data_IF_562153116293
#
_entry.id   IF_562153116293
#
_cell.length_a   1.000
_cell.length_b   1.000
_cell.length_c   1.000
_cell.angle_alpha   90.00
_cell.angle_beta   90.00
_cell.angle_gamma   90.00
#
_symmetry.space_group_name_H-M   'P 1'
#
loop_
_entity.id
_entity.type
_entity.pdbx_description
1 polymer ?
#
# COMPACT_ATOMS: atom_id res chain seq x y z
N UNK A 1 1.89 -22.50 29.37
CA UNK A 1 1.76 -22.03 28.08
C UNK A 1 1.88 -22.50 26.58
N UNK A 2 1.79 -23.46 26.29
CA UNK A 2 2.34 -24.22 24.94
C UNK A 2 2.10 -22.84 23.74
N UNK A 3 3.54 -22.34 23.35
CA UNK A 3 3.61 -21.47 22.27
C UNK A 3 3.70 -22.37 20.98
N UNK A 4 2.08 -22.29 20.94
CA UNK A 4 2.42 -22.81 19.35
C UNK A 4 2.83 -22.38 18.50
N UNK A 5 4.17 -22.54 18.11
CA UNK A 5 4.95 -21.87 16.99
C UNK A 5 4.25 -22.03 16.10
N UNK A 6 3.29 -20.80 15.53
CA UNK A 6 2.88 -20.07 14.18
C UNK A 6 3.50 -20.25 13.37
N UNK A 7 3.63 -20.97 12.54
CA UNK A 7 4.21 -21.05 11.26
C UNK A 7 4.87 -20.21 10.28
N UNK A 8 5.87 -19.22 10.21
CA UNK A 8 6.15 -18.22 9.87
C UNK A 8 6.36 -18.51 8.72
N UNK A 9 6.44 -19.76 8.13
CA UNK A 9 7.15 -19.66 6.47
C UNK A 9 6.61 -18.94 5.46
N UNK A 10 5.34 -18.85 5.83
CA UNK A 10 4.59 -18.43 4.98
C UNK A 10 5.07 -17.04 4.52
N UNK A 11 5.51 -16.36 5.36
CA UNK A 11 5.82 -14.78 5.73
C UNK A 11 7.34 -14.82 4.79
N UNK A 12 7.68 -15.73 5.06
CA UNK A 12 9.47 -15.70 3.79
C UNK A 12 9.21 -16.05 2.39
N UNK A 13 8.01 -16.74 2.47
CA UNK A 13 7.54 -16.78 0.94
C UNK A 13 6.90 -15.30 0.61
N UNK A 14 6.16 -14.60 1.12
CA UNK A 14 5.66 -13.37 0.80
C UNK A 14 7.23 -12.20 0.75
N UNK A 15 8.08 -12.74 1.71
CA UNK A 15 9.62 -11.16 1.20
C UNK A 15 9.68 -12.20 0.50
N UNK A 16 10.01 -13.08 -0.16
CA UNK A 16 11.09 -13.78 -1.25
C UNK A 16 10.57 -13.39 -2.29
N UNK A 17 9.31 -14.13 -2.57
CA UNK A 17 8.36 -13.06 -3.84
C UNK A 17 8.28 -11.40 -3.97
N UNK A 18 7.94 -10.85 -2.80
CA UNK A 18 7.93 -9.43 -2.93
C UNK A 18 9.37 -9.04 -3.63
N UNK A 19 10.55 -9.35 -3.13
CA UNK A 19 12.18 -9.16 -3.83
C UNK A 19 11.98 -9.75 -5.15
N UNK A 20 11.72 -10.83 -5.83
CA UNK A 20 11.98 -10.81 -6.47
C UNK A 20 10.83 -10.34 -7.52
N UNK A 21 9.87 -9.79 -7.53
CA UNK A 21 8.92 -9.08 -8.04
C UNK A 21 9.14 -7.85 -8.44
N UNK A 22 10.10 -7.21 -7.23
CA UNK A 22 10.92 -6.15 -7.61
C UNK A 22 11.84 -6.01 -8.20
N UNK A 23 12.81 -6.84 -8.30
CA UNK A 23 13.78 -7.28 -9.42
C UNK A 23 13.16 -7.51 -10.93
N UNK A 24 11.98 -8.15 -10.89
CA UNK A 24 11.61 -8.10 -12.02
C UNK A 24 10.94 -6.98 -12.57
N UNK A 25 10.39 -6.13 -11.77
CA UNK A 25 9.46 -5.00 -12.00
C UNK A 25 10.85 -3.87 -12.93
N UNK A 26 12.15 -3.75 -11.79
CA UNK A 26 13.09 -3.06 -12.19
C UNK A 26 14.13 -3.66 -13.78
N UNK A 27 14.21 -4.35 -13.23
CA UNK A 27 15.08 -5.02 -14.55
C UNK A 27 13.94 -5.33 -16.12
N UNK A 28 13.23 -5.64 -15.86
CA UNK A 28 12.13 -6.00 -17.18
C UNK A 28 11.02 -5.39 -17.56
N UNK A 29 10.43 -4.08 -16.43
CA UNK A 29 9.71 -3.47 -17.03
C UNK A 29 10.19 -2.09 -16.74
N UNK A 30 10.76 -1.86 -15.51
CA UNK A 30 11.56 -0.48 -16.02
C UNK A 30 13.16 -0.29 -17.09
N UNK A 31 13.53 -1.28 -16.97
CA UNK A 31 14.50 -1.62 -17.83
C UNK A 31 16.04 -0.70 -16.68
N UNK A 32 16.15 -0.52 -15.37
CA UNK A 32 16.45 0.53 -14.35
C UNK A 32 17.07 -0.48 -13.52
N UNK A 33 18.10 -1.58 -13.48
CA UNK A 33 18.80 -2.25 -12.55
C UNK A 33 18.98 -1.60 -11.41
N UNK A 34 19.36 -0.39 -11.32
CA UNK A 34 19.68 0.44 -9.86
C UNK A 34 18.40 1.26 -9.35
N UNK A 35 17.93 0.72 -8.35
CA UNK A 35 17.40 1.32 -7.68
C UNK A 35 17.33 2.90 -7.27
N UNK A 36 17.85 3.63 -7.18
CA UNK A 36 18.50 4.84 -7.25
C UNK A 36 18.40 5.44 -8.84
N UNK A 37 18.13 5.07 -9.62
CA UNK A 37 18.31 5.14 -11.01
C UNK A 37 16.90 4.98 -11.11
N UNK A 38 16.20 4.69 -10.84
CA UNK A 38 14.50 4.10 -11.06
C UNK A 38 13.56 5.49 -10.00
N UNK A 39 14.49 5.66 -8.95
CA UNK A 39 13.41 6.59 -8.25
C UNK A 39 14.15 7.81 -8.75
N UNK A 40 15.39 8.18 -9.18
CA UNK A 40 15.14 9.55 -10.03
C UNK A 40 14.86 9.81 -11.47
N UNK A 41 14.53 8.72 -12.11
CA UNK A 41 13.98 8.68 -13.51
C UNK A 41 12.79 9.03 -13.70
N UNK A 42 12.73 10.15 -14.66
CA UNK A 42 11.28 11.11 -15.08
C UNK A 42 10.12 10.20 -15.72
N UNK A 43 9.20 11.17 -15.69
CA UNK A 43 8.20 10.51 -16.23
C UNK A 43 8.07 9.56 -17.78
N UNK A 44 8.64 10.75 -18.73
CA UNK A 44 8.64 10.72 -20.10
C UNK A 44 9.77 9.83 -20.21
N UNK A 45 10.70 9.05 -19.75
CA UNK A 45 12.00 8.27 -19.67
C UNK A 45 10.95 6.59 -19.19
N UNK A 46 10.39 6.80 -18.71
CA UNK A 46 9.83 5.78 -18.27
C UNK A 46 8.87 4.84 -18.78
N UNK A 47 8.99 3.70 -19.36
CA UNK A 47 8.71 2.49 -20.30
C UNK A 47 7.22 1.66 -19.18
N UNK A 48 6.35 1.34 -19.35
CA UNK A 48 6.05 0.54 -18.54
C UNK A 48 5.12 0.52 -17.52
N UNK A 49 4.87 1.86 -17.32
CA UNK A 49 4.77 2.45 -16.03
C UNK A 49 3.23 1.50 -15.33
N UNK A 50 2.39 1.74 -16.28
CA UNK A 50 0.85 1.19 -15.24
C UNK A 50 0.86 -0.46 -15.36
N UNK A 51 1.58 -1.44 -15.97
CA UNK A 51 2.03 -2.20 -15.11
C UNK A 51 2.95 -2.38 -14.09
N UNK A 52 3.76 -1.46 -14.20
CA UNK A 52 4.52 -1.68 -12.85
C UNK A 52 4.06 -1.09 -11.59
N UNK A 53 3.07 -0.25 -12.20
CA UNK A 53 2.15 0.47 -11.03
C UNK A 53 1.33 -0.51 -10.27
N UNK A 54 1.05 -1.84 -11.32
CA UNK A 54 -0.09 -2.52 -10.70
C UNK A 54 0.64 -3.46 -10.20
N UNK A 55 1.61 -4.10 -9.97
CA UNK A 55 2.97 -4.83 -9.90
C UNK A 55 3.46 -4.48 -8.53
N UNK A 56 3.72 -4.05 -8.35
CA UNK A 56 4.33 -2.86 -7.14
C UNK A 56 2.51 -2.29 -6.52
N UNK A 57 1.82 -1.99 -6.35
CA UNK A 57 0.80 -1.72 -5.60
C UNK A 57 0.29 -3.12 -5.14
N UNK A 58 0.13 -4.59 -6.28
CA UNK A 58 0.38 -5.49 -5.88
C UNK A 58 0.96 -6.47 -4.49
N UNK A 59 2.10 -5.98 -4.42
CA UNK A 59 3.49 -6.75 -3.44
C UNK A 59 2.96 -5.16 -2.48
N UNK A 60 3.11 -3.88 -2.83
CA UNK A 60 2.49 -3.38 -0.95
C UNK A 60 1.39 -3.86 -0.63
N UNK A 61 0.42 -4.05 -1.00
CA UNK A 61 -1.41 -4.33 -0.86
C UNK A 61 -0.43 -5.67 0.26
N UNK A 62 0.32 -6.58 -0.17
CA UNK A 62 0.47 -7.37 0.43
C UNK A 62 1.34 -7.86 1.47
N UNK A 63 2.25 -6.92 1.48
CA UNK A 63 2.93 -6.50 2.61
C UNK A 63 2.41 -6.02 3.54
N UNK A 64 2.04 -4.73 3.48
CA UNK A 64 0.58 -4.17 4.23
C UNK A 64 0.00 -5.23 5.01
N UNK A 65 -1.42 -5.90 4.57
CA UNK A 65 -1.81 -6.92 4.86
C UNK A 65 -1.04 -7.73 5.76
N UNK A 66 -0.22 -8.62 5.14
CA UNK A 66 0.61 -9.45 6.28
C UNK A 66 1.15 -8.96 7.62
N UNK A 67 1.51 -7.13 7.56
CA UNK A 67 1.49 -6.54 8.55
C UNK A 67 0.48 -6.13 9.87
N UNK A 68 -0.56 -5.59 8.79
CA UNK A 68 -1.72 -5.34 9.74
C UNK A 68 -2.56 -6.63 10.38
N UNK A 69 -2.28 -7.86 9.77
CA UNK A 69 -3.15 -9.14 9.98
C UNK A 69 -2.95 -9.25 11.69
N UNK A 70 -1.59 -9.07 12.00
CA UNK A 70 -1.06 -9.20 12.83
C UNK A 70 -1.73 -8.64 14.05
N UNK A 71 -2.54 -7.50 14.03
CA UNK A 71 -3.34 -6.61 14.90
C UNK A 71 -4.80 -6.08 14.55
N UNK A 72 -4.87 -7.21 13.68
CA UNK A 72 -6.62 -7.29 13.56
C UNK A 72 -7.67 -7.94 14.50
N UNK A 73 -8.14 -8.09 15.21
CA UNK A 73 -8.69 -8.71 16.55
C UNK A 73 -9.29 -10.03 16.66
N UNK A 74 -9.99 -9.78 15.63
CA UNK A 74 -11.09 -10.87 14.91
C UNK A 74 -11.28 -10.50 13.57
N UNK A 75 -12.38 -11.64 12.95
CA UNK A 75 -12.44 -11.89 11.55
C UNK A 75 -14.34 -11.55 12.06
N UNK A 76 -14.76 -10.54 11.03
CA UNK A 76 -16.12 -10.39 11.45
C UNK A 76 -17.47 -11.14 11.41
N UNK A 77 -18.17 -11.56 11.78
CA UNK A 77 -19.50 -12.91 11.81
C UNK A 77 -19.57 -12.73 10.63
N UNK A 78 -20.11 -11.47 10.01
CA UNK A 78 -20.83 -11.15 8.43
C UNK A 78 -19.74 -11.66 7.25
N UNK A 79 -18.39 -11.53 7.67
CA UNK A 79 -17.31 -12.15 6.81
C UNK A 79 -17.43 -13.51 7.18
N UNK A 80 -17.26 -14.28 8.48
CA UNK A 80 -16.75 -15.91 9.06
C UNK A 80 -17.91 -16.61 7.91
N UNK A 81 -18.92 -16.32 7.35
CA UNK A 81 -20.82 -17.12 7.14
C UNK A 81 -21.02 -16.70 6.01
N UNK A 82 -19.73 -16.23 5.13
CA UNK A 82 -19.80 -16.16 3.70
C UNK A 82 -18.98 -16.91 3.01
N UNK A 83 -18.72 -18.14 3.59
CA UNK A 83 -17.53 -19.31 3.51
C UNK A 83 -18.21 -19.81 2.25
N UNK A 84 -16.83 -19.61 1.55
CA UNK A 84 -16.79 -19.63 0.11
C UNK A 84 -16.36 -21.39 -0.23
N UNK A 85 -16.93 -22.19 -0.38
CA UNK A 85 -16.77 -23.80 -0.87
C UNK A 85 -16.74 -23.83 0.06
N UNK A 86 -16.89 -23.77 1.23
CA UNK A 86 -16.72 -24.44 2.82
C UNK A 86 -15.34 -23.73 3.61
N UNK A 87 -14.60 -22.99 3.40
CA UNK A 87 -13.47 -22.26 3.30
C UNK A 87 -14.11 -21.10 4.49
N UNK A 88 -13.81 -21.23 5.45
CA UNK A 88 -13.54 -19.88 6.70
C UNK A 88 -12.56 -18.99 6.21
N UNK A 89 -12.73 -17.68 5.78
CA UNK A 89 -12.11 -16.79 5.93
C UNK A 89 -11.19 -16.55 6.89
N UNK A 90 -9.21 -16.75 7.07
CA UNK A 90 -8.13 -16.50 7.93
C UNK A 90 -8.90 -15.11 8.17
N UNK A 91 -7.56 -15.07 8.96
CA UNK A 91 -7.63 -13.46 9.55
C UNK A 91 -6.80 -12.65 8.80
N UNK A 92 -5.83 -13.39 8.18
CA UNK A 92 -4.82 -12.92 6.36
C UNK A 92 -5.93 -13.03 5.49
N UNK A 93 -6.68 -13.44 4.78
CA UNK A 93 -7.73 -13.44 3.65
C UNK A 93 -8.25 -12.30 3.87
N UNK A 94 -9.09 -11.88 4.98
CA UNK A 94 -9.66 -11.20 5.81
C UNK A 94 -9.02 -9.44 5.52
N UNK A 95 -7.65 -9.69 5.88
CA UNK A 95 -6.91 -8.11 5.79
C UNK A 95 -6.72 -7.62 4.66
N UNK A 96 -6.24 -8.89 3.77
CA UNK A 96 -5.82 -9.11 2.03
C UNK A 96 -7.17 -8.36 1.54
N UNK A 97 -8.16 -9.14 1.32
CA UNK A 97 -9.17 -8.73 0.93
C UNK A 97 -9.76 -7.16 1.02
N UNK A 98 -9.95 -6.44 2.28
CA UNK A 98 -10.06 -5.33 2.88
C UNK A 98 -9.34 -4.57 2.51
N UNK A 99 -7.77 -4.93 2.41
CA UNK A 99 -7.07 -3.87 1.83
C UNK A 99 -6.88 -3.38 -0.16
N UNK A 100 -6.84 -4.63 -0.44
CA UNK A 100 -7.21 -4.77 -1.84
C UNK A 100 -8.51 -4.24 -2.26
N UNK A 101 -9.57 -4.33 -1.22
CA UNK A 101 -11.01 -3.46 -2.09
C UNK A 101 -10.54 -1.75 -1.76
N UNK A 102 -9.96 -1.96 -0.58
CA UNK A 102 -9.61 -0.37 -0.01
C UNK A 102 -8.96 0.23 -1.56
N UNK A 103 -7.85 -0.31 -1.72
CA UNK A 103 -6.69 0.44 -2.68
C UNK A 103 -7.24 0.37 -4.23
N UNK A 104 -8.25 -0.59 -4.42
CA UNK A 104 -8.96 -0.31 -5.63
C UNK A 104 -10.29 0.91 -5.57
N UNK A 105 -10.47 0.56 -4.64
CA UNK A 105 -11.65 2.00 -4.49
C UNK A 105 -11.20 3.15 -4.91
N UNK A 106 -9.50 3.16 -3.81
CA UNK A 106 -9.32 4.29 -3.74
C UNK A 106 -8.85 4.80 -5.27
N UNK A 107 -8.04 4.05 -5.94
CA UNK A 107 -7.82 4.10 -6.93
C UNK A 107 -8.58 4.70 -8.54
N UNK A 108 -9.94 4.07 -8.42
CA UNK A 108 -11.44 4.51 -9.36
C UNK A 108 -11.63 6.05 -8.75
N UNK A 109 -11.32 5.98 -7.45
CA UNK A 109 -12.09 7.33 -6.56
C UNK A 109 -11.07 8.48 -7.05
N UNK A 110 -9.50 8.11 -7.13
CA UNK A 110 -8.67 9.41 -8.31
C UNK A 110 -8.70 9.47 -9.45
N UNK A 111 -9.24 8.18 -9.90
CA UNK A 111 -9.34 8.44 -11.76
C UNK A 111 -10.77 9.55 -11.49
N UNK A 112 -11.38 9.33 -11.33
CA UNK A 112 -13.06 10.02 -11.54
C UNK A 112 -12.77 11.37 -10.78
N UNK A 113 -12.03 12.01 -9.62
CA UNK A 113 -11.53 13.19 -9.03
C UNK A 113 -10.58 14.26 -10.46
N UNK A 114 -10.16 13.12 -10.91
CA UNK A 114 -8.69 13.81 -12.29
C UNK A 114 -9.57 13.67 -13.43
N UNK A 115 -10.64 13.01 -13.58
CA UNK A 115 -11.71 13.04 -14.92
C UNK A 115 -12.42 14.34 -14.64
N UNK A 116 -12.87 14.24 -13.22
CA UNK A 116 -13.79 15.58 -13.01
C UNK A 116 -13.18 16.79 -13.18
N UNK A 117 -12.06 17.34 -13.16
CA UNK A 117 -11.54 18.10 -12.98
C UNK A 117 -10.56 18.68 -14.30
N UNK A 118 -10.76 17.98 -15.40
CA UNK A 118 -10.62 17.96 -16.54
C UNK A 118 -8.91 17.92 -17.03
N UNK A 119 -7.89 17.18 -15.79
CA UNK A 119 -7.11 17.43 -15.57
C UNK A 119 -6.24 15.70 -15.84
N UNK A 120 -6.96 14.87 -16.77
CA UNK A 120 -6.75 13.51 -16.88
C UNK A 120 -5.32 12.96 -17.30
N UNK A 121 -4.95 14.24 -17.88
CA UNK A 121 -3.14 13.82 -18.27
C UNK A 121 -2.62 13.71 -17.16
N UNK A 122 -2.51 14.60 -16.11
CA UNK A 122 -2.03 14.17 -14.91
C UNK A 122 -2.29 13.15 -13.70
N UNK A 123 -3.42 12.09 -13.97
CA UNK A 123 -3.28 11.26 -13.82
C UNK A 123 -2.54 10.29 -13.92
N UNK A 124 -1.94 10.17 -15.25
CA UNK A 124 -0.58 9.36 -15.25
C UNK A 124 0.68 9.78 -14.88
N UNK A 125 1.08 11.03 -14.40
CA UNK A 125 2.18 11.70 -13.50
C UNK A 125 1.78 10.75 -12.21
N UNK A 126 0.56 10.90 -11.53
CA UNK A 126 -0.41 10.29 -10.51
C UNK A 126 -0.26 8.97 -9.91
N UNK A 127 -0.23 8.00 -10.86
CA UNK A 127 0.05 6.92 -10.41
C UNK A 127 1.41 6.48 -11.11
N UNK A 128 2.59 7.14 -11.86
CA UNK A 128 4.31 6.90 -11.53
C UNK A 128 4.45 7.38 -10.15
N UNK A 129 4.26 9.08 -9.53
CA UNK A 129 4.85 9.17 -8.21
C UNK A 129 4.30 8.18 -7.17
N UNK A 130 2.97 7.19 -7.16
CA UNK A 130 2.29 6.42 -6.65
C UNK A 130 3.35 4.95 -6.82
N UNK A 131 3.60 4.82 -7.60
CA UNK A 131 4.74 3.62 -7.47
C UNK A 131 5.70 3.88 -7.14
N UNK A 132 6.82 5.12 -7.37
CA UNK A 132 7.60 5.23 -6.70
C UNK A 132 7.80 5.06 -5.12
N UNK A 133 6.49 5.76 -4.55
CA UNK A 133 5.87 5.71 -3.67
C UNK A 133 5.81 4.32 -2.61
N UNK A 134 4.98 3.87 -3.25
CA UNK A 134 4.53 2.67 -3.11
C UNK A 134 5.55 1.06 -2.65
N UNK A 135 6.73 1.89 -4.18
CA UNK A 135 8.27 0.60 -3.80
C UNK A 135 9.04 1.44 -2.91
N UNK A 136 9.21 2.55 -2.50
CA UNK A 136 9.93 2.81 -1.20
C UNK A 136 9.55 2.35 -0.07
N UNK A 137 7.84 2.15 0.28
CA UNK A 137 7.30 1.85 1.49
C UNK A 137 7.45 0.14 1.36
N UNK A 138 7.36 -0.17 0.12
CA UNK A 138 7.19 -1.55 -0.04
C UNK A 138 8.16 -2.61 0.87
N UNK A 139 9.51 -1.36 0.40
CA UNK A 139 11.12 -1.84 0.80
C UNK A 139 11.12 -1.93 2.23
N UNK A 140 10.45 -0.89 3.08
CA UNK A 140 10.23 -0.32 4.11
C UNK A 140 9.53 -1.55 5.17
N UNK A 141 8.23 -2.35 4.63
CA UNK A 141 7.61 -2.67 5.03
C UNK A 141 8.26 -4.39 5.12
N UNK A 142 9.03 -4.33 4.20
CA UNK A 142 9.62 -5.40 4.07
C UNK A 142 10.51 -5.86 5.29
N UNK A 143 11.34 -5.19 5.84
CA UNK A 143 12.47 -4.86 6.78
C UNK A 143 11.25 -4.62 8.01
N UNK A 144 10.43 -4.22 8.32
CA UNK A 144 9.26 -4.16 9.29
C UNK A 144 8.39 -5.75 9.60
N UNK A 145 8.93 -6.50 8.86
CA UNK A 145 8.10 -7.88 8.58
C UNK A 145 9.24 -8.34 9.19
N UNK A 146 10.54 -8.69 9.01
CA UNK A 146 11.47 -9.19 9.42
C UNK A 146 11.71 -8.91 10.90
N UNK A 147 11.42 -7.72 11.39
CA UNK A 147 11.74 -7.26 12.54
C UNK A 147 10.56 -7.74 13.07
N UNK A 148 9.13 -7.56 12.62
CA UNK A 148 7.81 -8.25 13.68
C UNK A 148 7.81 -9.73 13.45
N UNK A 149 7.83 -10.26 12.81
CA UNK A 149 7.72 -11.87 12.95
C UNK A 149 9.04 -12.35 13.52
N UNK A 150 10.19 -12.25 13.16
CA UNK A 150 10.98 -13.18 13.64
C UNK A 150 12.18 -12.31 14.84
N UNK A 151 11.62 -10.88 15.46
CA UNK A 151 11.82 -10.96 16.89
C UNK A 151 10.84 -10.77 17.97
N UNK A 152 11.07 -10.76 19.26
CA UNK A 152 9.77 -10.76 19.90
C UNK A 152 9.75 -9.83 20.19
N UNK A 153 9.20 -9.07 20.23
CA UNK A 153 8.98 -7.40 20.19
C UNK A 153 7.41 -7.62 21.03
N UNK A 154 7.29 -6.26 21.92
CA UNK A 154 6.44 -5.95 22.58
C UNK A 154 5.18 -5.57 21.43
N UNK A 155 3.92 -6.90 21.28
CA UNK A 155 2.55 -6.01 20.51
C UNK A 155 2.31 -4.67 20.41
N UNK A 156 1.86 -4.63 22.13
CA UNK A 156 1.76 -3.12 22.38
C UNK A 156 2.48 -2.26 21.31
N UNK A 157 3.89 -2.14 21.66
CA UNK A 157 4.85 -1.34 21.25
C UNK A 157 4.74 -1.19 19.60
N UNK A 158 4.71 -2.01 18.84
CA UNK A 158 4.39 -2.57 17.32
C UNK A 158 3.66 -1.55 17.11
N UNK A 159 2.32 -1.89 17.68
CA UNK A 159 0.87 -1.53 17.17
C UNK A 159 0.88 0.23 17.29
N UNK A 160 1.97 0.65 18.24
CA UNK A 160 1.90 2.20 18.25
C UNK A 160 3.01 2.96 17.14
N UNK A 161 3.87 1.79 16.99
CA UNK A 161 5.01 2.22 15.97
C UNK A 161 3.79 2.02 14.72
N UNK A 162 3.15 1.19 14.60
CA UNK A 162 2.62 1.08 13.22
C UNK A 162 1.74 2.43 12.78
N UNK A 163 0.33 2.91 13.61
CA UNK A 163 -0.02 3.94 13.41
C UNK A 163 1.25 5.63 13.32
N UNK A 164 2.26 5.30 14.56
CA UNK A 164 2.85 6.51 13.96
C UNK A 164 3.52 6.66 12.73
N UNK A 165 3.87 5.29 12.18
CA UNK A 165 5.00 5.15 10.86
C UNK A 165 3.16 5.82 9.67
N UNK A 166 2.45 4.96 9.72
CA UNK A 166 1.20 5.30 8.76
C UNK A 166 1.21 6.48 8.83
N UNK A 167 1.02 7.09 9.99
CA UNK A 167 0.72 8.31 10.12
C UNK A 167 1.98 9.77 9.07
N UNK A 168 2.93 9.47 10.01
CA UNK A 168 4.05 9.82 8.92
C UNK A 168 4.36 10.02 7.43
N UNK A 169 4.09 8.55 6.87
CA UNK A 169 4.02 8.12 5.79
C UNK A 169 3.05 8.69 4.92
N UNK A 170 1.90 9.07 5.41
CA UNK A 170 0.52 9.36 4.82
C UNK A 170 1.12 11.20 5.01
N UNK A 171 1.51 11.64 5.93
CA UNK A 171 1.86 13.27 5.85
C UNK A 171 3.31 13.48 4.80
N UNK A 172 3.97 12.69 5.07
CA UNK A 172 5.23 12.70 3.54
C UNK A 172 4.16 12.89 2.49
N UNK A 173 3.55 11.72 2.22
CA UNK A 173 3.16 11.74 0.62
C UNK A 173 2.24 12.60 0.17
N UNK A 174 1.23 13.41 1.11
CA UNK A 174 1.11 14.61 0.95
C UNK A 174 1.41 16.23 0.65
N UNK A 175 2.85 16.38 1.38
CA UNK A 175 3.50 16.78 1.41
C UNK A 175 4.50 16.75 -0.18
N UNK A 176 4.95 15.57 -0.49
CA UNK A 176 5.58 15.10 -1.64
C UNK A 176 4.89 15.88 -2.34
N UNK A 177 3.54 15.36 -2.84
CA UNK A 177 3.08 15.67 -3.44
C UNK A 177 2.39 17.02 -4.27
N UNK A 178 2.22 17.94 -2.61
CA UNK A 178 1.96 19.62 -2.46
C UNK A 178 3.11 20.04 -3.12
N UNK A 179 4.72 19.74 -3.24
CA UNK A 179 5.64 20.53 -3.26
C UNK A 179 6.33 19.59 -4.98
N UNK A 180 5.48 18.66 -5.76
CA UNK A 180 6.29 18.27 -6.80
C UNK A 180 6.06 19.06 -7.85
N UNK A 181 7.73 19.31 -8.64
CA UNK A 181 7.50 20.86 -9.54
C UNK A 181 6.56 20.25 -11.00
N UNK A 182 6.60 19.05 -10.73
CA UNK A 182 5.49 18.42 -12.43
C UNK A 182 3.79 18.89 -11.76
N UNK A 183 3.77 19.74 -10.58
CA UNK A 183 2.43 19.99 -10.50
C UNK A 183 0.83 19.32 -10.29
N UNK A 184 1.31 18.10 -9.81
CA UNK A 184 0.37 16.92 -9.90
C UNK A 184 -0.78 16.99 -9.89
N UNK A 185 -1.10 18.12 -8.61
CA UNK A 185 -2.67 18.12 -8.06
C UNK A 185 -2.81 19.12 -8.62
N UNK A 186 -4.56 19.46 -9.06
CA UNK A 186 -5.30 20.85 -9.53
C UNK A 186 -4.26 22.63 -9.15
N UNK A 187 -4.23 23.25 -9.57
CA UNK A 187 -3.95 24.49 -9.53
C UNK A 187 -4.66 24.91 -8.11
N UNK A 188 -5.66 25.03 -8.35
CA UNK A 188 -6.88 25.40 -7.55
C UNK A 188 -6.37 25.22 -6.16
N UNK A 189 -6.42 26.00 -5.17
CA UNK A 189 -6.33 25.86 -3.95
C UNK A 189 -7.26 24.74 -2.92
N UNK A 190 -8.90 24.69 -3.29
CA UNK A 190 -10.16 24.21 -3.06
C UNK A 190 -9.99 23.01 -3.88
N UNK A 191 -9.45 22.05 -4.78
CA UNK A 191 -9.37 21.37 -5.37
C UNK A 191 -8.32 20.51 -4.77
N UNK A 192 -6.96 20.90 -4.03
CA UNK A 192 -6.39 20.33 -3.04
C UNK A 192 -6.58 20.33 -2.43
N UNK A 193 -7.60 20.87 -1.42
CA UNK A 193 -8.01 20.57 -0.43
C UNK A 193 -8.74 18.95 -0.16
N UNK A 194 -10.37 19.61 -1.14
CA UNK A 194 -10.79 18.12 -1.43
C UNK A 194 -10.71 17.17 -1.84
N UNK A 195 -9.41 16.88 -2.69
CA UNK A 195 -8.34 15.53 -2.66
C UNK A 195 -7.64 15.09 -1.36
N UNK A 196 -6.87 16.29 -0.43
CA UNK A 196 -6.54 15.76 0.52
C UNK A 196 -7.66 15.31 1.99
N UNK A 197 -8.74 15.95 1.49
CA UNK A 197 -10.00 15.29 3.00
C UNK A 197 -10.20 13.88 2.46
N UNK A 198 -10.94 13.71 0.87
CA UNK A 198 -11.93 12.75 0.23
C UNK A 198 -10.93 11.97 0.12
N UNK A 199 -9.90 11.78 -0.67
CA UNK A 199 -8.89 10.83 -1.30
C UNK A 199 -7.80 10.66 -0.28
N UNK A 200 -7.08 11.47 0.61
CA UNK A 200 -6.04 10.83 1.75
C UNK A 200 -6.83 10.43 3.20
N UNK A 201 -7.58 11.52 3.71
CA UNK A 201 -7.48 11.65 5.19
C UNK A 201 -8.79 10.63 5.50
N UNK A 202 -10.01 11.11 4.79
CA UNK A 202 -11.36 10.33 5.34
C UNK A 202 -11.21 8.78 4.99
N UNK A 203 -10.31 7.71 3.46
CA UNK A 203 -10.43 6.33 3.19
C UNK A 203 -9.72 5.70 4.26
N UNK A 204 -8.34 6.32 4.74
CA UNK A 204 -7.35 5.63 5.55
C UNK A 204 -8.26 5.27 7.39
N UNK A 205 -9.11 6.96 7.32
CA UNK A 205 -10.44 6.31 8.71
C UNK A 205 -11.12 5.10 9.00
N UNK A 206 -11.73 5.36 7.12
CA UNK A 206 -12.66 4.51 7.35
C UNK A 206 -12.16 2.74 6.85
N UNK A 207 -11.08 3.18 6.82
CA UNK A 207 -10.27 1.53 6.36
C UNK A 207 -9.90 0.89 7.90
N UNK A 208 -9.11 2.29 8.44
CA UNK A 208 -9.24 1.56 10.14
C UNK A 208 -10.14 1.21 10.70
N UNK A 209 -11.43 1.69 10.58
CA UNK A 209 -12.57 1.50 11.32
C UNK A 209 -13.49 -0.29 10.55
N UNK A 210 -13.14 -0.68 9.69
CA UNK A 210 -13.22 -1.60 8.82
C UNK A 210 -12.15 -2.90 9.20
N UNK A 211 -10.93 -2.73 9.40
CA UNK A 211 -10.14 -3.75 10.47
C UNK A 211 -9.71 -4.02 11.85
N UNK A 212 -10.65 -2.83 12.62
CA UNK A 212 -10.72 -2.71 13.51
C UNK A 212 -12.14 -3.00 14.55
N UNK A 213 -13.15 -3.16 13.69
CA UNK A 213 -14.12 -3.54 14.34
C UNK A 213 -14.50 -4.64 14.92
#
# INVERSE_FOLDING_TARGET
>A
MLRIVENTDWVVGIILGSVLLYILVLHVLQRQPNVLKFLNQDFQDSGNIFPSFLLVSTVFIVLLSTLTYNFVPSVPRWVSQVGVAGFEPTRFGYTLLVVSVFYFVKFFLTFFFFSSVDILKGWGKMYFLCLKYYFVLGLVLIVLLFFVFFTSVDHFLLLQLFFYGAGLSLFFKVIYFLLHPGRILPQEWYYKILYICTLQFVPYIVLGKLLFI
#
